data_IF_198036735596
#
_entry.id   IF_198036735596
#
_cell.length_a   1.000
_cell.length_b   1.000
_cell.length_c   1.000
_cell.angle_alpha   90.00
_cell.angle_beta   90.00
_cell.angle_gamma   90.00
#
_symmetry.space_group_name_H-M   'P 1'
#
loop_
_entity.id
_entity.type
_entity.pdbx_description
1 polymer ?
#
# COMPACT_ATOMS: atom_id res chain seq x y z
N UNK A 1 18.45 18.12 5.67
CA UNK A 1 17.06 17.29 6.60
C UNK A 1 18.41 16.05 7.35
N UNK A 2 17.69 15.41 8.55
CA UNK A 2 18.94 14.82 9.12
C UNK A 2 18.36 13.51 8.48
N UNK A 3 18.75 12.09 8.54
CA UNK A 3 18.44 10.99 8.22
C UNK A 3 17.09 9.97 8.80
N UNK A 4 15.91 9.91 7.90
CA UNK A 4 15.25 10.00 8.66
C UNK A 4 15.15 8.32 8.97
N UNK A 5 14.43 7.95 10.75
CA UNK A 5 14.54 6.91 10.98
C UNK A 5 13.81 5.76 10.19
N UNK A 6 12.70 6.17 9.36
CA UNK A 6 12.00 5.41 8.29
C UNK A 6 11.46 5.69 7.34
N UNK A 7 11.58 5.34 6.24
CA UNK A 7 10.37 5.94 4.65
C UNK A 7 9.53 4.84 4.67
N UNK A 8 8.24 5.50 4.72
CA UNK A 8 7.13 4.81 4.64
C UNK A 8 6.60 5.28 3.38
N UNK A 9 6.50 4.03 2.55
CA UNK A 9 5.60 4.17 1.05
C UNK A 9 4.26 3.84 1.22
N UNK A 10 3.21 4.98 0.93
CA UNK A 10 2.46 5.00 1.22
C UNK A 10 1.46 4.62 -0.50
N UNK A 11 1.07 3.38 -1.11
CA UNK A 11 0.50 3.09 -2.06
C UNK A 11 -1.30 3.57 -2.45
N UNK A 12 -1.33 4.31 -2.87
CA UNK A 12 -2.96 5.25 -2.60
C UNK A 12 -3.57 4.36 -3.96
N UNK A 13 -5.48 4.37 -3.58
CA UNK A 13 -6.32 4.22 -3.96
C UNK A 13 -6.59 5.43 -4.87
N UNK A 14 -7.89 5.54 -5.54
CA UNK A 14 -8.33 6.46 -6.61
C UNK A 14 -8.97 8.01 -4.93
N UNK A 15 -9.45 6.86 -3.99
CA UNK A 15 -10.26 7.69 -2.63
C UNK A 15 -9.27 8.68 -2.37
N UNK A 16 -7.83 7.37 -1.67
CA UNK A 16 -6.72 7.92 -1.20
C UNK A 16 -5.54 9.06 -1.51
N UNK A 17 -6.10 9.03 -3.15
CA UNK A 17 -4.84 10.31 -3.61
C UNK A 17 -5.69 11.43 -3.84
N UNK A 18 -7.04 10.78 -4.02
CA UNK A 18 -8.08 12.29 -4.07
C UNK A 18 -7.88 13.10 -2.64
N UNK A 19 -7.62 12.50 -1.63
CA UNK A 19 -7.89 12.96 -0.06
C UNK A 19 -6.51 12.93 -0.26
N UNK A 20 -5.46 12.81 -0.23
CA UNK A 20 -4.10 13.61 -0.41
C UNK A 20 -3.81 14.75 -0.98
N UNK A 21 -4.32 14.52 -2.23
CA UNK A 21 -4.33 16.01 -3.22
C UNK A 21 -4.92 17.42 -2.33
N UNK A 22 -6.28 16.81 -2.11
CA UNK A 22 -6.82 17.94 -0.75
C UNK A 22 -6.33 18.31 0.35
N UNK A 23 -5.53 17.26 1.12
CA UNK A 23 -4.27 18.54 1.80
C UNK A 23 -3.28 18.61 1.15
N UNK A 24 -2.58 18.15 0.35
CA UNK A 24 -1.39 18.98 0.22
C UNK A 24 -1.53 20.33 -0.72
N UNK A 25 -2.41 20.44 -1.73
CA UNK A 25 -2.46 21.52 -1.94
C UNK A 25 -3.04 23.07 -1.38
N UNK A 26 -2.64 22.56 0.37
CA UNK A 26 -3.39 23.73 0.95
C UNK A 26 -1.93 24.62 1.03
N UNK A 27 -0.82 23.85 1.28
CA UNK A 27 0.50 24.16 1.32
C UNK A 27 1.76 24.57 0.19
N UNK A 28 1.23 23.25 -1.00
CA UNK A 28 1.65 22.93 -1.86
C UNK A 28 1.03 23.11 -3.40
N UNK A 29 -0.37 23.82 -3.40
CA UNK A 29 -0.31 24.52 -4.52
C UNK A 29 0.25 24.22 -5.89
N UNK A 30 0.93 25.16 -5.49
CA UNK A 30 1.88 25.69 -7.16
C UNK A 30 3.07 24.25 -7.64
N UNK A 31 3.87 23.00 -6.50
CA UNK A 31 4.11 22.17 -6.95
C UNK A 31 2.68 20.88 -7.71
N UNK A 32 1.70 20.92 -7.34
CA UNK A 32 0.88 20.67 -8.27
C UNK A 32 -0.09 20.52 -9.15
N UNK A 33 0.42 21.94 -9.26
CA UNK A 33 -0.11 22.15 -10.21
C UNK A 33 -0.54 21.68 -11.39
N UNK A 34 -0.26 20.46 -12.23
CA UNK A 34 -0.15 20.08 -13.35
C UNK A 34 -1.04 18.47 -12.83
N UNK A 35 -1.81 18.53 -12.11
CA UNK A 35 -3.06 17.76 -11.02
C UNK A 35 -4.58 18.72 -11.38
N UNK A 36 -5.17 17.77 -11.47
CA UNK A 36 -6.71 18.68 -10.85
C UNK A 36 -7.06 18.52 -9.53
N UNK A 37 -6.88 19.61 -8.73
CA UNK A 37 -6.83 19.64 -7.27
C UNK A 37 -8.22 20.36 -6.73
N UNK A 38 -8.62 18.80 -6.19
CA UNK A 38 -9.77 19.10 -5.23
C UNK A 38 -9.82 19.74 -4.18
N UNK A 39 -11.03 20.31 -3.74
CA UNK A 39 -10.87 21.55 -2.57
C UNK A 39 -10.29 21.11 -1.63
N UNK A 40 -9.50 21.82 -0.86
CA UNK A 40 -8.77 21.86 0.33
C UNK A 40 -9.50 21.25 1.28
N UNK A 41 -8.63 20.31 2.17
CA UNK A 41 -8.54 20.00 3.22
C UNK A 41 -7.77 20.06 4.40
N UNK A 42 -8.23 21.65 5.06
CA UNK A 42 -6.68 22.20 6.15
C UNK A 42 -6.76 21.21 7.24
N UNK A 43 -8.01 20.21 7.61
CA UNK A 43 -7.64 19.60 9.14
C UNK A 43 -6.67 18.46 8.72
N UNK A 44 -6.83 18.06 7.20
CA UNK A 44 -5.93 16.92 7.20
C UNK A 44 -4.57 17.62 6.76
N UNK A 45 -4.49 18.38 6.49
CA UNK A 45 -3.03 18.97 6.12
C UNK A 45 -2.27 19.40 7.28
N UNK A 46 -3.19 19.61 8.45
CA UNK A 46 -2.88 19.66 9.71
C UNK A 46 -2.47 18.76 10.60
N UNK A 47 -3.34 17.72 10.63
CA UNK A 47 -2.61 16.25 10.86
C UNK A 47 -1.62 15.98 10.49
N UNK A 48 -1.11 16.18 8.98
CA UNK A 48 0.29 15.72 8.44
C UNK A 48 1.54 16.74 9.14
N UNK A 49 1.08 18.26 9.49
CA UNK A 49 2.06 18.53 9.97
C UNK A 49 2.35 18.47 11.36
N UNK A 50 1.66 18.09 12.04
CA UNK A 50 1.35 17.48 13.69
C UNK A 50 2.59 15.83 13.64
N UNK A 51 1.90 15.00 12.41
CA UNK A 51 2.47 13.85 12.22
C UNK A 51 3.94 14.29 12.10
N UNK A 52 4.09 15.06 11.13
CA UNK A 52 5.75 15.34 10.45
C UNK A 52 6.82 16.47 12.03
N UNK A 53 5.89 16.89 12.61
CA UNK A 53 6.39 17.42 14.10
C UNK A 53 6.99 16.36 15.04
N UNK A 54 6.16 15.46 14.59
CA UNK A 54 5.93 14.17 16.35
C UNK A 54 6.59 12.88 15.85
N UNK A 55 7.63 12.86 14.49
CA UNK A 55 8.41 11.85 13.79
C UNK A 55 9.09 12.15 13.00
N UNK A 56 10.23 11.91 13.03
CA UNK A 56 11.46 11.26 12.20
C UNK A 56 11.25 10.59 10.90
N UNK A 57 10.08 10.42 10.29
CA UNK A 57 9.85 9.63 9.21
C UNK A 57 9.74 10.15 8.10
N UNK A 58 10.18 9.80 6.81
CA UNK A 58 9.75 10.20 5.78
C UNK A 58 9.00 9.51 5.14
N UNK A 59 7.75 10.12 4.44
CA UNK A 59 6.71 9.58 3.88
C UNK A 59 6.68 9.84 1.67
N UNK A 60 6.58 8.69 1.18
CA UNK A 60 6.37 8.76 -0.31
C UNK A 60 5.20 8.26 -0.15
N UNK A 61 4.66 8.72 -1.23
CA UNK A 61 3.61 8.84 -1.95
C UNK A 61 3.19 8.35 -3.44
N UNK A 62 2.53 7.26 -3.61
CA UNK A 62 2.65 6.18 -4.77
C UNK A 62 1.09 6.56 -5.25
N UNK A 63 1.11 7.08 -6.44
CA UNK A 63 -0.61 6.42 -7.38
C UNK A 63 -0.05 5.54 -8.34
N UNK A 64 -0.51 4.07 -8.19
CA UNK A 64 -0.29 2.96 -9.73
C UNK A 64 -0.93 3.62 -10.48
N UNK A 65 -0.78 2.87 -11.75
CA UNK A 65 -1.26 2.98 -13.12
C UNK A 65 -2.72 2.67 -13.12
N UNK A 66 -3.15 3.44 -13.47
CA UNK A 66 -4.48 3.88 -14.18
C UNK A 66 -5.58 4.47 -12.60
N UNK A 67 -4.80 5.20 -11.65
CA UNK A 67 -4.94 5.65 -9.95
C UNK A 67 -4.46 7.23 -10.65
N UNK A 68 -5.11 8.78 -10.40
CA UNK A 68 -4.39 9.89 -10.05
C UNK A 68 -4.11 10.14 -11.26
N UNK A 69 -3.07 10.45 -11.96
CA UNK A 69 -2.05 11.16 -12.74
C UNK A 69 -2.20 10.11 -14.10
N UNK A 70 -2.41 8.85 -14.15
CA UNK A 70 -2.44 7.97 -15.48
C UNK A 70 -3.70 7.49 -15.14
N UNK A 71 -4.71 8.12 -14.47
CA UNK A 71 -6.05 7.44 -14.36
C UNK A 71 -6.87 7.47 -16.01
N UNK A 72 -7.25 6.51 -16.08
CA UNK A 72 -7.59 6.65 -17.35
C UNK A 72 -9.45 6.71 -17.45
N UNK A 73 -10.16 7.74 -18.71
CA UNK A 73 -11.07 8.25 -18.33
C UNK A 73 -12.41 7.18 -17.66
N UNK A 74 -13.13 8.28 -17.39
CA UNK A 74 -14.00 8.12 -15.48
C UNK A 74 -15.01 7.12 -16.27
N UNK A 75 -15.34 6.77 -17.58
CA UNK A 75 -16.54 6.31 -18.16
C UNK A 75 -16.33 4.09 -18.13
N UNK A 76 -16.85 4.24 -16.95
CA UNK A 76 -17.06 2.83 -16.73
C UNK A 76 -16.63 1.42 -17.58
N UNK A 77 -17.64 2.02 -18.47
CA UNK A 77 -17.83 0.54 -19.64
C UNK A 77 -15.87 0.76 -19.92
N UNK A 78 -15.38 1.89 -20.35
CA UNK A 78 -13.68 1.93 -20.77
C UNK A 78 -13.22 1.23 -19.71
N UNK A 79 -13.47 1.21 -18.37
CA UNK A 79 -12.84 1.26 -17.36
C UNK A 79 -12.79 -0.41 -17.30
N UNK A 80 -14.01 -0.89 -17.81
CA UNK A 80 -14.30 -2.61 -17.64
C UNK A 80 -13.12 -3.19 -18.95
N UNK A 81 -13.58 -2.58 -20.29
CA UNK A 81 -12.28 -2.57 -21.66
C UNK A 81 -11.34 -2.79 -21.37
N UNK A 82 -10.65 -1.91 -20.25
CA UNK A 82 -9.13 -1.40 -20.06
C UNK A 82 -8.79 -2.70 -19.34
N UNK A 83 -9.51 -3.07 -18.23
CA UNK A 83 -9.36 -3.93 -17.25
C UNK A 83 -9.26 -5.44 -17.97
N UNK A 84 -9.98 -6.00 -19.17
CA UNK A 84 -9.98 -7.25 -19.82
C UNK A 84 -8.67 -7.14 -20.71
N UNK A 85 -8.48 -5.85 -21.36
CA UNK A 85 -7.21 -5.97 -22.12
C UNK A 85 -6.06 -6.78 -21.73
N UNK A 86 -5.90 -6.03 -20.48
CA UNK A 86 -4.43 -6.91 -19.09
C UNK A 86 -4.77 -8.23 -19.37
N UNK A 87 -6.24 -8.57 -19.55
CA UNK A 87 -5.77 -10.59 -19.16
C UNK A 87 -5.88 -11.06 -20.60
N UNK A 88 -5.92 -10.34 -21.89
CA UNK A 88 -5.55 -10.32 -23.68
C UNK A 88 -3.69 -10.77 -23.31
N UNK A 89 -3.07 -9.93 -22.77
CA UNK A 89 -1.55 -9.97 -22.68
C UNK A 89 -1.06 -11.48 -21.19
N UNK A 90 -2.50 -11.93 -20.57
CA UNK A 90 -1.28 -12.51 -19.65
C UNK A 90 -1.44 -11.88 -18.64
N UNK A 91 -1.67 -10.70 -18.01
CA UNK A 91 -1.52 -9.67 -17.26
C UNK A 91 -2.90 -9.66 -16.33
N UNK A 92 -2.83 -9.06 -14.99
CA UNK A 92 -3.66 -8.42 -14.36
C UNK A 92 -3.57 -6.61 -14.09
N UNK A 93 -4.24 -5.67 -14.26
CA UNK A 93 -3.90 -4.75 -14.03
C UNK A 93 -3.44 -4.13 -12.28
N UNK A 94 -3.93 -5.40 -11.40
CA UNK A 94 -3.70 -5.49 -9.86
C UNK A 94 -1.97 -6.22 -10.06
N UNK A 95 -2.07 -6.77 -11.09
CA UNK A 95 -0.19 -7.67 -11.44
C UNK A 95 0.63 -6.54 -11.74
N UNK A 96 0.11 -5.90 -12.53
CA UNK A 96 1.37 -4.29 -13.11
C UNK A 96 0.62 -3.38 -12.07
N UNK A 97 -0.21 -3.16 -11.44
CA UNK A 97 -0.09 -2.37 -9.69
C UNK A 97 1.20 -2.52 -8.98
N UNK A 98 1.16 -4.21 -8.65
CA UNK A 98 2.25 -4.34 -7.73
C UNK A 98 3.59 -4.50 -8.52
N UNK A 99 3.84 -4.41 -10.06
CA UNK A 99 5.30 -4.06 -10.52
C UNK A 99 5.05 -2.63 -10.65
N UNK A 100 4.59 -1.74 -10.74
CA UNK A 100 4.78 -0.27 -10.18
C UNK A 100 5.04 0.28 -8.67
N UNK A 101 4.20 -0.49 -8.11
CA UNK A 101 4.96 -0.32 -6.43
C UNK A 101 6.33 -0.95 -6.34
N UNK A 102 6.66 -2.18 -6.63
CA UNK A 102 8.04 -2.52 -7.16
C UNK A 102 9.10 -1.48 -7.38
N UNK A 103 8.51 -0.76 -8.80
CA UNK A 103 9.34 0.20 -9.25
C UNK A 103 9.60 1.69 -8.40
N UNK A 104 8.73 1.88 -7.75
CA UNK A 104 8.76 2.99 -6.26
C UNK A 104 9.45 2.65 -5.49
N UNK A 105 9.28 1.45 -4.81
CA UNK A 105 10.25 1.10 -3.92
C UNK A 105 11.91 0.96 -4.14
N UNK A 106 12.40 0.65 -5.08
CA UNK A 106 13.74 0.63 -5.70
C UNK A 106 14.20 1.55 -6.40
N UNK A 107 13.11 2.77 -6.89
CA UNK A 107 13.43 4.13 -7.08
C UNK A 107 13.91 4.86 -5.79
N UNK A 108 12.84 4.75 -4.60
CA UNK A 108 13.16 5.22 -3.48
C UNK A 108 14.67 4.72 -2.46
N UNK A 109 14.71 3.24 -3.19
CA UNK A 109 16.58 2.52 -2.83
C UNK A 109 17.54 3.46 -3.27
N UNK A 110 17.30 4.33 -4.65
CA UNK A 110 18.64 4.87 -5.34
C UNK A 110 18.29 6.84 -4.86
N UNK A 111 17.48 7.03 -3.89
CA UNK A 111 17.98 8.02 -2.92
C UNK A 111 18.54 8.22 -1.60
N UNK A 112 19.71 9.06 -1.62
CA UNK A 112 20.80 9.18 -0.94
C UNK A 112 19.64 9.43 0.90
N UNK A 113 18.65 9.61 0.76
CA UNK A 113 17.60 9.69 2.12
C UNK A 113 17.21 8.59 2.29
N UNK A 114 16.71 7.75 1.78
CA UNK A 114 16.27 6.06 1.93
C UNK A 114 17.44 5.05 1.73
N UNK A 115 17.94 4.97 0.79
CA UNK A 115 18.89 4.09 0.17
C UNK A 115 19.43 2.93 1.63
N UNK A 116 19.61 3.30 2.64
CA UNK A 116 19.89 2.71 3.73
C UNK A 116 18.94 3.10 4.98
N UNK A 117 17.99 3.17 4.69
CA UNK A 117 16.95 4.04 6.25
C UNK A 117 15.49 2.29 5.58
N UNK A 118 15.72 1.98 6.86
CA UNK A 118 14.62 0.75 6.95
C UNK A 118 12.82 1.34 6.22
N UNK A 119 12.42 0.27 5.58
CA UNK A 119 11.20 0.78 4.71
C UNK A 119 10.43 -0.08 5.22
N UNK A 120 8.93 0.70 5.27
CA UNK A 120 7.95 0.33 5.68
C UNK A 120 6.76 1.05 4.28
N UNK A 121 5.90 -0.23 4.26
CA UNK A 121 5.06 -0.23 3.32
C UNK A 121 3.87 -0.27 3.70
N UNK A 122 3.03 0.84 3.14
CA UNK A 122 1.06 0.87 3.63
C UNK A 122 0.40 1.18 2.37
N UNK A 123 -0.95 0.60 2.12
CA UNK A 123 -1.80 0.24 1.76
C UNK A 123 -3.17 -0.11 2.18
N UNK A 124 -4.69 0.98 1.40
CA UNK A 124 -5.74 0.52 2.54
C UNK A 124 -6.54 -0.45 0.91
N UNK A 125 -7.48 -1.09 1.44
CA UNK A 125 -8.26 -2.04 0.67
C UNK A 125 -7.82 -3.14 0.16
N UNK A 126 -8.22 -2.78 -1.18
CA UNK A 126 -7.29 -3.90 -2.37
C UNK A 126 -5.95 -3.31 -2.33
N UNK A 127 -5.55 -1.79 -2.37
CA UNK A 127 -4.03 -1.13 -2.10
C UNK A 127 -2.92 -2.40 -1.33
N UNK A 128 -3.80 -2.50 -0.08
CA UNK A 128 -3.14 -3.40 0.79
C UNK A 128 -2.50 -4.66 0.10
N UNK A 129 -3.62 -5.31 -0.34
CA UNK A 129 -3.33 -6.62 -0.88
C UNK A 129 -2.25 -6.55 -2.33
N UNK A 130 -2.04 -5.65 -2.78
CA UNK A 130 -1.04 -4.63 -3.96
C UNK A 130 0.40 -4.76 -3.14
N UNK A 131 0.21 -4.16 -1.92
CA UNK A 131 1.68 -3.26 -1.35
C UNK A 131 2.32 -5.30 -0.40
N UNK A 132 1.41 -5.82 -0.13
CA UNK A 132 1.22 -7.08 0.70
C UNK A 132 2.49 -8.11 -0.49
N UNK A 133 1.78 -8.32 -1.93
CA UNK A 133 2.20 -8.74 -3.05
C UNK A 133 3.47 -8.34 -3.59
N UNK A 134 3.69 -7.12 -3.84
CA UNK A 134 4.79 -6.20 -3.88
C UNK A 134 6.31 -6.54 -2.95
N UNK A 135 5.75 -6.52 -1.39
CA UNK A 135 6.90 -6.99 -0.59
C UNK A 135 7.61 -8.67 -1.00
N UNK A 136 6.50 -9.14 -1.12
CA UNK A 136 7.02 -10.93 -1.50
C UNK A 136 8.15 -10.54 -3.03
N UNK A 137 8.35 -9.66 -3.60
CA UNK A 137 9.69 -9.44 -4.50
C UNK A 137 10.55 -8.63 -4.34
N UNK A 138 10.32 -8.43 -3.48
CA UNK A 138 11.58 -6.84 -2.75
C UNK A 138 12.25 -7.14 -1.38
N UNK A 139 13.57 -7.33 -1.46
CA UNK A 139 14.20 -7.36 -0.13
C UNK A 139 14.06 -6.22 0.85
N UNK A 140 14.61 -6.62 2.27
CA UNK A 140 14.85 -5.55 3.34
C UNK A 140 13.23 -4.44 3.50
N UNK A 141 12.33 -4.99 3.54
CA UNK A 141 11.20 -4.65 3.60
C UNK A 141 10.98 -4.79 5.28
N UNK A 142 11.15 -3.56 6.44
CA UNK A 142 11.05 -3.81 7.54
C UNK A 142 9.99 -4.37 8.06
N UNK A 143 8.34 -3.37 7.57
CA UNK A 143 7.29 -3.24 7.96
C UNK A 143 6.02 -3.10 6.95
N UNK A 144 5.16 -3.66 7.25
CA UNK A 144 4.03 -3.49 6.53
C UNK A 144 2.51 -3.47 7.22
N UNK A 145 2.01 -2.19 6.50
CA UNK A 145 1.28 -1.71 7.61
C UNK A 145 -0.16 -2.16 6.42
N UNK A 146 -1.10 -3.13 7.02
CA UNK A 146 -2.30 -3.30 5.98
C UNK A 146 -3.37 -2.84 6.28
N UNK A 147 -4.33 -1.85 5.90
CA UNK A 147 -5.66 -1.39 5.94
C UNK A 147 -7.00 -1.70 5.48
N UNK A 148 -7.94 -2.86 6.47
CA UNK A 148 -9.08 -3.18 5.54
C UNK A 148 -8.76 -4.05 4.45
N UNK A 149 -7.36 -5.03 4.74
CA UNK A 149 -6.90 -6.34 3.70
C UNK A 149 -7.62 -7.18 3.23
N UNK A 150 -8.54 -7.13 2.45
CA UNK A 150 -9.25 -8.46 2.11
C UNK A 150 -8.94 -9.68 2.25
N UNK A 151 -9.93 -10.69 2.66
CA UNK A 151 -9.11 -12.13 3.40
C UNK A 151 -9.29 -13.18 2.43
N UNK A 152 -9.63 -12.44 0.93
CA UNK A 152 -9.68 -13.44 -0.13
C UNK A 152 -9.26 -12.82 -1.56
N UNK A 153 -8.59 -13.73 -2.11
CA UNK A 153 -8.66 -12.98 -3.69
C UNK A 153 -9.79 -12.92 -4.32
N UNK A 154 -10.74 -12.85 -3.91
CA UNK A 154 -12.27 -13.05 -4.46
C UNK A 154 -12.70 -11.64 -4.58
N UNK A 155 -12.27 -11.08 -3.44
CA UNK A 155 -12.74 -9.13 -3.41
C UNK A 155 -11.49 -9.00 -3.85
N UNK A 156 -10.27 -9.50 -3.79
CA UNK A 156 -9.00 -9.03 -4.58
C UNK A 156 -8.07 -8.66 -3.58
N UNK A 157 -6.89 -8.18 -3.91
CA UNK A 157 -6.15 -8.48 -5.55
C UNK A 157 -6.40 -9.44 -6.71
N UNK A 158 -7.13 -8.72 -7.97
CA UNK A 158 -7.34 -9.79 -8.66
C UNK A 158 -5.71 -10.23 -9.70
N UNK A 159 -5.27 -11.67 -9.71
CA UNK A 159 -4.27 -12.05 -10.16
C UNK A 159 -4.77 -13.39 -10.66
N UNK A 160 -4.13 -13.74 -11.89
CA UNK A 160 -4.39 -14.87 -12.93
C UNK A 160 -4.47 -16.48 -12.19
N UNK A 161 -5.46 -17.20 -11.87
CA UNK A 161 -5.01 -18.34 -11.30
C UNK A 161 -4.79 -18.63 -9.96
N UNK A 162 -4.38 -17.36 -9.04
CA UNK A 162 -4.06 -17.02 -8.04
C UNK A 162 -4.57 -18.58 -7.04
N UNK A 163 -5.96 -18.21 -6.96
CA UNK A 163 -6.63 -19.32 -5.93
C UNK A 163 -6.74 -20.81 -6.33
N UNK A 164 -5.77 -20.98 -7.24
CA UNK A 164 -5.31 -22.45 -7.66
C UNK A 164 -3.95 -22.60 -6.75
N UNK A 165 -3.14 -21.96 -6.03
CA UNK A 165 -2.05 -21.67 -5.23
C UNK A 165 -2.55 -21.72 -3.76
N UNK A 166 -2.97 -20.87 -3.41
CA UNK A 166 -2.72 -19.69 -2.11
C UNK A 166 -4.24 -18.47 -2.49
N UNK A 167 -4.29 -17.97 -0.93
CA UNK A 167 -4.95 -16.86 -0.98
C UNK A 167 -4.64 -15.98 -0.16
N UNK A 168 -4.97 -15.22 0.37
CA UNK A 168 -4.39 -13.60 0.94
C UNK A 168 -4.02 -14.34 2.20
N UNK A 169 -4.46 -14.88 3.50
CA UNK A 169 -3.91 -15.56 4.67
C UNK A 169 -2.77 -16.16 4.16
N UNK A 170 -2.27 -17.00 3.48
CA UNK A 170 -1.44 -17.52 3.01
C UNK A 170 -0.16 -16.38 2.65
N UNK A 171 -0.37 -15.69 1.77
CA UNK A 171 0.09 -14.35 1.54
C UNK A 171 0.62 -13.78 2.65
N UNK A 172 0.06 -13.28 3.36
CA UNK A 172 0.38 -12.44 4.79
C UNK A 172 1.30 -13.68 5.51
N UNK A 173 1.02 -14.70 5.94
CA UNK A 173 2.20 -15.50 6.10
C UNK A 173 3.67 -15.77 5.84
N UNK A 174 3.70 -15.92 4.14
CA UNK A 174 5.02 -16.26 3.62
C UNK A 174 5.40 -14.35 3.53
N UNK A 175 4.92 -13.27 3.52
CA UNK A 175 5.28 -11.96 3.73
C UNK A 175 5.99 -11.58 5.61
N UNK A 176 5.20 -12.32 6.70
CA UNK A 176 5.75 -12.47 7.24
C UNK A 176 6.91 -13.06 8.17
N UNK A 177 7.32 -13.93 7.27
CA UNK A 177 8.52 -14.38 7.42
C UNK A 177 9.92 -13.52 7.34
N UNK A 178 9.42 -12.50 6.67
CA UNK A 178 10.70 -11.57 6.17
C UNK A 178 10.25 -10.20 7.00
N UNK A 179 8.92 -10.09 6.93
CA UNK A 179 8.46 -8.17 7.74
C UNK A 179 8.03 -8.57 8.67
N UNK A 180 7.58 -7.42 9.43
CA UNK A 180 6.80 -7.13 10.57
C UNK A 180 5.63 -6.81 9.74
N UNK A 181 4.57 -7.39 10.07
CA UNK A 181 3.18 -6.97 9.44
C UNK A 181 2.07 -6.57 10.63
N UNK A 182 1.47 -5.46 10.51
CA UNK A 182 0.32 -5.11 10.88
C UNK A 182 -0.94 -4.89 10.10
N UNK A 183 -2.13 -5.77 10.52
CA UNK A 183 -3.27 -5.64 9.99
C UNK A 183 -4.19 -4.90 10.84
N UNK A 184 -4.96 -3.82 10.18
CA UNK A 184 -5.52 -2.72 10.77
C UNK A 184 -7.35 -3.23 10.25
N UNK A 185 -7.88 -3.29 11.10
CA UNK A 185 -8.86 -4.20 10.66
C UNK A 185 -10.18 -4.55 11.57
N UNK A 186 -11.19 -4.84 11.96
CA UNK A 186 -12.24 -4.83 13.36
C UNK A 186 -12.48 -6.33 13.61
N UNK A 187 -12.62 -7.04 12.45
CA UNK A 187 -12.94 -8.62 12.49
C UNK A 187 -11.33 -9.41 12.08
N UNK A 188 -11.16 -10.07 13.07
CA UNK A 188 -10.35 -11.19 12.91
C UNK A 188 -10.57 -12.15 12.22
N UNK A 189 -11.41 -12.69 11.88
CA UNK A 189 -12.30 -13.53 10.66
C UNK A 189 -11.49 -13.88 9.58
N UNK A 190 -10.52 -14.41 9.28
CA UNK A 190 -9.51 -14.51 8.31
C UNK A 190 -8.10 -14.65 8.39
N UNK A 191 -7.88 -14.43 9.56
CA UNK A 191 -5.94 -14.62 9.91
C UNK A 191 -5.37 -15.56 10.86
N UNK A 192 -6.50 -16.89 10.82
CA UNK A 192 -6.04 -18.28 11.76
C UNK A 192 -4.90 -18.18 11.00
N UNK A 193 -4.74 -18.71 9.80
CA UNK A 193 -3.80 -19.29 9.05
C UNK A 193 -2.39 -18.62 9.53
N UNK A 194 -2.20 -17.32 9.39
CA UNK A 194 -1.07 -16.47 9.44
C UNK A 194 -0.68 -16.62 11.14
N UNK A 195 -1.65 -17.08 11.82
CA UNK A 195 -1.76 -17.22 13.54
C UNK A 195 -0.69 -18.71 14.11
N UNK A 196 -1.19 -19.68 13.46
CA UNK A 196 -0.96 -20.87 13.90
C UNK A 196 0.47 -20.97 13.13
N UNK A 197 0.46 -19.81 11.94
CA UNK A 197 2.21 -20.55 11.02
C UNK A 197 3.72 -19.56 12.10
N UNK A 198 3.13 -18.74 12.62
CA UNK A 198 3.54 -18.00 14.03
C UNK A 198 3.45 -18.16 15.16
N UNK A 199 3.18 -18.89 15.72
CA UNK A 199 2.92 -19.97 16.43
C UNK A 199 3.79 -21.38 16.40
N UNK A 200 3.28 -22.11 15.23
CA UNK A 200 4.20 -23.22 14.51
C UNK A 200 6.01 -22.76 14.51
N UNK A 201 6.14 -21.79 14.63
CA UNK A 201 7.35 -21.22 13.74
C UNK A 201 8.31 -20.55 14.91
N UNK A 202 7.63 -20.24 16.12
CA UNK A 202 7.82 -19.72 17.06
C UNK A 202 8.26 -17.81 16.52
N UNK A 203 7.48 -17.49 15.93
CA UNK A 203 7.89 -16.01 15.17
C UNK A 203 8.07 -14.92 16.72
N UNK A 204 8.36 -13.88 17.06
CA UNK A 204 8.33 -13.02 18.03
C UNK A 204 7.06 -12.31 18.17
N UNK A 205 6.40 -11.82 18.83
CA UNK A 205 4.82 -11.49 18.93
C UNK A 205 4.73 -9.68 18.13
N UNK A 206 6.05 -9.71 18.00
CA UNK A 206 6.06 -8.18 17.25
C UNK A 206 6.04 -8.36 15.42
N UNK A 207 5.72 -10.08 15.30
CA UNK A 207 6.04 -10.08 13.71
C UNK A 207 4.94 -10.27 13.01
N UNK A 208 3.92 -10.42 12.98
CA UNK A 208 2.21 -10.57 12.85
C UNK A 208 1.15 -9.92 14.29
N UNK A 209 1.40 -8.78 13.97
CA UNK A 209 0.14 -8.09 14.91
C UNK A 209 -1.37 -7.45 13.86
N UNK A 210 -2.06 -7.84 14.69
CA UNK A 210 -3.84 -7.41 14.62
C UNK A 210 -4.22 -6.19 15.68
N UNK A 211 -4.38 -4.97 14.74
CA UNK A 211 -4.77 -3.92 15.42
C UNK A 211 -6.42 -3.67 15.66
N UNK A 212 -6.95 -4.37 16.16
CA UNK A 212 -8.52 -3.80 16.24
C UNK A 212 -8.49 -2.64 17.00
N UNK A 213 -8.95 -1.69 16.16
CA UNK A 213 -9.12 -0.17 16.42
C UNK A 213 -8.48 0.51 15.75
N UNK A 214 -8.68 1.49 14.61
CA UNK A 214 -8.08 2.76 14.71
C UNK A 214 -9.40 4.02 15.14
N UNK A 215 -8.67 4.28 16.25
CA UNK A 215 -9.42 5.92 16.14
C UNK A 215 -9.86 6.47 15.18
N UNK A 216 -10.67 7.47 15.01
CA UNK A 216 -11.04 8.17 14.01
C UNK A 216 -10.71 9.41 13.90
#
# INVERSE_FOLDING_TARGET
LDKPRMVTLNVLDEQGWTKWLAAMRVGFADELSDQMLPEPDKNAFQRYQEMFKNNEDTLAYLAPRGIGPTAWNTDERKRTQIRRRFMLLGQTIDGMRVWDVRRAIQTLRTLDLAREVPMALQGNGRMAGIVLYASLFEPDIARIDLWHLPDSHRDGPAFLNVLRYLDIPQTVAMAAERSQIRLYQEDDSGWRFPQAVAEKLGWPDDRFQMQGKCLK
#
